data_IF_087394850671
#
_entry.id   IF_087394850671
#
_cell.length_a   1.000
_cell.length_b   1.000
_cell.length_c   1.000
_cell.angle_alpha   90.00
_cell.angle_beta   90.00
_cell.angle_gamma   90.00
#
_symmetry.space_group_name_H-M   'P 1'
#
loop_
_entity.id
_entity.type
_entity.pdbx_description
1 polymer ?
#
# COMPACT_ATOMS: atom_id res chain seq x y z
N UNK A 1 -2.48 -19.04 11.88
CA UNK A 1 -2.35 -17.15 12.16
C UNK A 1 -1.66 -17.04 10.09
N UNK A 2 -2.88 -16.76 9.72
CA UNK A 2 -2.64 -16.65 8.23
C UNK A 2 -1.29 -15.00 7.82
N UNK A 3 -0.57 -15.90 6.88
CA UNK A 3 0.33 -14.91 6.43
C UNK A 3 -0.24 -13.64 5.44
N UNK A 4 -0.94 -12.93 5.46
CA UNK A 4 -2.01 -12.54 4.39
C UNK A 4 -1.77 -11.05 5.23
N UNK A 5 -1.80 -10.98 6.72
CA UNK A 5 -1.39 -9.54 7.41
C UNK A 5 -0.23 -8.98 7.33
N UNK A 6 0.98 -9.40 6.63
CA UNK A 6 2.27 -8.84 6.50
C UNK A 6 2.20 -8.11 4.98
N UNK A 7 1.69 -8.69 4.34
CA UNK A 7 1.61 -8.10 2.50
C UNK A 7 0.70 -6.93 2.91
N UNK A 8 -0.36 -6.94 2.57
CA UNK A 8 -0.99 -5.95 2.98
C UNK A 8 -0.55 -4.55 3.47
N UNK A 9 -0.20 -4.39 4.95
CA UNK A 9 0.70 -3.78 5.24
C UNK A 9 1.91 -3.18 4.48
N UNK A 10 2.57 -3.20 3.71
CA UNK A 10 3.02 -2.43 2.28
C UNK A 10 2.73 -1.75 1.59
N UNK A 11 1.87 -2.53 1.33
CA UNK A 11 1.29 -2.27 -0.17
C UNK A 11 -0.25 -0.76 0.27
N UNK A 12 -0.62 -0.92 1.34
CA UNK A 12 -1.44 -0.21 1.94
C UNK A 12 -1.32 1.50 1.79
N UNK A 13 -0.02 2.12 1.59
CA UNK A 13 0.19 3.31 1.70
C UNK A 13 0.13 4.22 0.25
N UNK A 14 -0.17 3.19 -0.56
CA UNK A 14 -0.08 3.94 -1.92
C UNK A 14 -1.25 4.46 -2.61
N UNK A 15 -2.24 5.18 -1.48
CA UNK A 15 -3.49 6.41 -1.91
C UNK A 15 -3.18 7.80 -1.50
N UNK A 16 -3.27 8.45 -2.40
CA UNK A 16 -3.23 9.93 -2.40
C UNK A 16 -1.68 10.25 -1.78
N UNK A 17 -1.58 11.92 -2.78
CA UNK A 17 -0.17 12.11 -2.76
C UNK A 17 0.05 13.21 -1.48
N UNK A 18 -0.60 12.76 -0.61
CA UNK A 18 -0.74 12.81 1.13
C UNK A 18 0.53 11.93 1.64
N UNK A 19 0.71 10.56 1.25
CA UNK A 19 1.56 9.66 1.42
C UNK A 19 3.24 10.36 1.44
N UNK A 20 3.25 11.14 0.68
CA UNK A 20 4.91 11.52 0.78
C UNK A 20 5.41 12.40 2.04
N UNK A 21 4.73 12.76 3.04
CA UNK A 21 5.32 13.08 4.25
C UNK A 21 5.63 12.34 4.76
N UNK A 22 4.08 11.25 4.95
CA UNK A 22 3.85 10.44 6.06
C UNK A 22 4.74 9.47 5.45
N UNK A 23 4.99 9.17 4.35
CA UNK A 23 6.45 7.66 3.92
C UNK A 23 7.97 8.28 4.44
N UNK A 24 8.04 9.81 3.96
CA UNK A 24 9.38 10.53 4.67
C UNK A 24 9.21 10.34 5.99
N UNK A 25 8.70 11.07 6.67
CA UNK A 25 8.43 10.67 8.05
C UNK A 25 8.75 9.20 8.25
N UNK A 26 8.24 7.91 8.13
CA UNK A 26 8.42 6.88 8.57
C UNK A 26 9.67 6.21 7.30
N UNK A 27 10.18 6.84 6.67
CA UNK A 27 11.51 6.19 5.58
C UNK A 27 12.56 6.80 6.75
N UNK A 28 12.79 8.15 7.30
CA UNK A 28 13.61 8.68 8.22
C UNK A 28 13.60 8.33 9.52
N UNK A 29 12.76 8.55 10.32
CA UNK A 29 12.80 7.59 12.08
C UNK A 29 12.79 5.75 11.83
N UNK A 30 12.81 5.35 11.04
CA UNK A 30 12.60 3.66 10.60
C UNK A 30 14.65 3.88 10.34
N UNK A 31 15.17 4.65 9.39
CA UNK A 31 16.37 4.79 9.33
C UNK A 31 17.53 5.29 10.65
N UNK A 32 16.83 6.21 11.42
CA UNK A 32 17.44 6.79 12.81
C UNK A 32 17.21 5.54 14.10
N UNK A 33 15.77 4.93 14.07
CA UNK A 33 15.58 3.56 14.56
C UNK A 33 17.08 2.52 14.68
N UNK A 34 17.33 2.26 13.53
CA UNK A 34 17.96 0.78 12.48
C UNK A 34 19.41 1.56 13.60
N UNK A 35 19.83 2.89 13.18
CA UNK A 35 21.42 3.43 13.59
C UNK A 35 21.33 3.43 14.70
N UNK A 36 19.94 3.76 15.75
CA UNK A 36 20.41 3.73 17.06
C UNK A 36 20.35 2.26 17.69
N UNK A 37 20.10 1.40 16.90
CA UNK A 37 20.16 -0.28 18.00
C UNK A 37 21.31 -1.05 17.12
N UNK A 38 22.27 0.05 16.00
CA UNK A 38 23.61 -1.05 15.36
C UNK A 38 24.79 -0.16 15.46
N UNK A 39 24.54 0.83 15.80
CA UNK A 39 25.68 2.22 15.80
C UNK A 39 26.30 1.93 17.13
N UNK A 40 27.67 2.06 17.57
CA UNK A 40 27.86 2.41 18.55
C UNK A 40 28.19 4.26 18.59
N UNK A 41 26.86 4.81 19.03
CA UNK A 41 26.92 6.35 18.56
C UNK A 41 26.79 6.33 20.05
N UNK A 42 27.80 7.37 20.31
CA UNK A 42 28.10 8.63 21.73
C UNK A 42 26.82 9.24 22.30
N UNK A 43 26.56 9.10 23.80
CA UNK A 43 25.76 8.95 24.62
C UNK A 43 24.84 10.66 23.98
N UNK A 44 25.51 11.38 24.32
CA UNK A 44 25.41 12.94 23.54
C UNK A 44 24.04 12.58 21.75
N UNK A 45 24.88 12.13 20.69
CA UNK A 45 24.49 11.57 19.54
C UNK A 45 23.04 10.72 19.91
N UNK A 46 22.91 10.04 20.88
CA UNK A 46 21.87 8.89 21.39
C UNK A 46 20.44 9.80 21.32
N UNK A 47 20.63 11.03 22.34
CA UNK A 47 19.94 11.86 22.40
C UNK A 47 19.35 12.70 22.04
N UNK A 48 20.05 13.28 20.70
CA UNK A 48 19.88 14.13 19.41
C UNK A 48 19.07 13.22 18.69
N UNK A 49 19.34 11.73 18.40
CA UNK A 49 18.77 11.03 17.72
C UNK A 49 17.50 10.30 18.41
N UNK A 50 17.03 9.88 19.43
CA UNK A 50 15.80 10.55 20.33
C UNK A 50 15.05 11.39 20.05
N UNK A 51 15.46 12.75 19.93
CA UNK A 51 15.04 13.72 20.21
C UNK A 51 14.51 13.67 18.47
N UNK A 52 15.09 13.64 17.55
CA UNK A 52 15.10 13.68 15.80
C UNK A 52 13.67 12.55 15.73
N UNK A 53 13.33 11.31 16.27
CA UNK A 53 12.83 10.03 15.93
C UNK A 53 11.04 10.38 16.64
N UNK A 54 11.17 11.15 17.52
CA UNK A 54 9.63 11.71 18.27
C UNK A 54 9.44 12.85 17.56
N UNK A 55 10.31 13.51 17.50
CA UNK A 55 9.81 14.43 16.34
C UNK A 55 9.10 14.09 14.61
N UNK A 56 9.47 13.22 14.12
CA UNK A 56 9.97 12.59 13.06
C UNK A 56 7.87 11.73 13.35
N UNK A 57 7.96 11.01 14.04
CA UNK A 57 6.62 10.37 14.92
C UNK A 57 5.47 11.34 15.03
N UNK A 58 5.85 12.55 15.52
CA UNK A 58 4.78 13.71 15.67
C UNK A 58 4.24 14.72 14.10
N UNK A 59 5.34 13.94 13.25
CA UNK A 59 5.01 15.20 11.87
C UNK A 59 4.22 13.65 11.59
N UNK A 60 4.78 12.46 11.56
CA UNK A 60 3.72 11.37 10.40
C UNK A 60 2.70 11.61 11.56
N UNK A 61 2.62 11.63 12.76
CA UNK A 61 0.59 11.45 12.87
C UNK A 61 -0.18 12.61 12.47
N UNK A 62 0.78 14.31 12.35
CA UNK A 62 -0.11 14.86 11.96
C UNK A 62 -0.05 15.09 10.60
N UNK A 63 0.55 14.32 9.56
CA UNK A 63 0.38 14.10 8.30
C UNK A 63 -0.55 13.36 7.87
N UNK A 64 -0.99 12.31 9.02
CA UNK A 64 -1.81 11.61 8.88
C UNK A 64 -3.40 12.15 8.89
N UNK A 65 -3.36 12.76 9.66
CA UNK A 65 -4.69 14.02 10.34
C UNK A 65 -4.54 14.73 9.54
N UNK A 66 -3.50 15.83 8.39
CA UNK A 66 -3.59 16.55 7.66
C UNK A 66 -5.18 17.16 6.53
N UNK A 67 -5.34 15.74 6.25
CA UNK A 67 -6.80 15.86 5.29
C UNK A 67 -7.77 16.38 5.91
N UNK A 68 -7.85 15.79 7.32
CA UNK A 68 -9.09 16.18 7.93
C UNK A 68 -9.44 17.79 8.46
N UNK A 69 -8.63 18.50 8.68
CA UNK A 69 -8.37 19.64 9.45
C UNK A 69 -7.82 20.83 7.63
N UNK A 70 -7.30 20.29 7.00
CA UNK A 70 -7.13 20.83 5.78
C UNK A 70 -5.80 21.89 6.06
N UNK A 71 -5.00 21.47 6.77
CA UNK A 71 -3.24 21.56 7.23
C UNK A 71 -2.45 20.94 6.04
N UNK A 72 -1.02 21.87 5.71
CA UNK A 72 0.03 21.74 4.95
C UNK A 72 1.04 21.20 6.41
N UNK A 73 1.43 19.81 6.03
CA UNK A 73 2.48 19.16 6.99
C UNK A 73 3.62 19.11 5.71
N UNK A 74 4.82 19.47 6.21
CA UNK A 74 6.00 18.98 5.77
C UNK A 74 7.07 18.41 6.56
N UNK A 75 7.85 17.47 6.10
CA UNK A 75 9.11 17.03 6.86
C UNK A 75 10.13 18.22 6.81
N UNK A 76 10.95 18.63 8.14
CA UNK A 76 11.79 19.49 8.19
C UNK A 76 13.46 18.83 7.60
N UNK A 77 14.25 20.05 6.25
CA UNK A 77 15.12 19.14 6.31
C UNK A 77 16.33 18.96 6.95
N UNK A 78 15.88 19.38 7.80
CA UNK A 78 17.30 18.96 9.32
C UNK A 78 16.87 17.18 9.75
N UNK A 79 15.99 16.88 9.96
CA UNK A 79 15.50 15.81 10.08
C UNK A 79 15.40 14.83 8.94
N UNK A 80 15.52 15.14 7.73
CA UNK A 80 15.76 14.26 6.77
C UNK A 80 17.52 13.33 6.43
N UNK A 81 17.18 12.09 7.03
CA UNK A 81 18.51 10.88 7.02
C UNK A 81 18.97 11.23 5.51
N UNK A 82 20.63 10.88 4.98
CA UNK A 82 21.10 10.57 3.99
C UNK A 82 21.41 9.38 3.69
N UNK A 83 21.56 8.43 4.63
CA UNK A 83 21.74 7.58 4.48
C UNK A 83 20.90 6.53 4.97
N UNK A 84 20.86 5.28 4.65
CA UNK A 84 19.18 4.92 5.09
C UNK A 84 19.89 2.99 4.96
N UNK A 85 19.19 1.86 5.89
CA UNK A 85 19.49 0.61 6.31
C UNK A 85 19.56 0.04 4.73
N UNK A 86 20.69 -0.72 4.44
CA UNK A 86 20.32 -1.84 2.97
C UNK A 86 19.46 -2.52 2.58
N UNK A 87 18.59 -3.44 3.92
CA UNK A 87 17.59 -3.88 3.48
C UNK A 87 16.17 -2.67 3.37
N UNK A 88 16.10 -1.74 2.91
CA UNK A 88 15.40 -0.72 2.65
C UNK A 88 15.71 -0.20 1.17
N UNK A 89 16.45 -1.08 0.23
CA UNK A 89 16.61 -1.15 -0.76
C UNK A 89 17.32 0.15 -1.55
N UNK A 90 17.18 1.13 -0.83
CA UNK A 90 17.86 2.67 -1.91
C UNK A 90 18.98 2.51 -2.46
N UNK A 91 19.51 3.34 -3.43
CA UNK A 91 20.66 3.29 -4.64
C UNK A 91 21.81 2.86 -3.44
N UNK A 92 23.30 2.58 -3.67
CA UNK A 92 24.21 2.21 -2.99
C UNK A 92 24.79 3.20 -2.38
N UNK A 93 25.11 4.63 -2.77
CA UNK A 93 25.15 5.61 -2.74
C UNK A 93 24.31 6.15 -1.32
N UNK A 94 23.62 6.02 -1.07
CA UNK A 94 22.58 6.26 -0.10
C UNK A 94 22.61 5.22 1.39
N UNK A 95 22.83 4.72 1.11
CA UNK A 95 23.01 2.79 1.42
C UNK A 95 24.02 2.30 2.59
N UNK A 96 23.75 2.04 3.72
CA UNK A 96 24.44 1.39 4.69
C UNK A 96 24.11 0.04 5.09
N UNK A 97 25.09 -0.54 5.46
CA UNK A 97 24.94 -2.53 6.13
C UNK A 97 24.61 -2.10 7.43
N UNK A 98 23.24 -3.03 8.02
CA UNK A 98 22.96 -2.47 8.69
C UNK A 98 23.28 -3.85 9.78
N UNK A 99 23.41 -4.17 11.06
CA UNK A 99 24.25 -5.08 11.99
C UNK A 99 22.29 -5.74 12.63
N UNK A 100 21.28 -4.73 12.56
CA UNK A 100 20.28 -5.25 12.85
C UNK A 100 19.31 -6.48 12.95
N UNK A 101 18.54 -7.02 13.63
CA UNK A 101 18.16 -8.19 13.39
C UNK A 101 16.77 -8.01 11.98
N UNK A 102 16.89 -6.57 11.63
CA UNK A 102 16.02 -6.56 10.16
C UNK A 102 17.17 -6.65 9.40
N UNK A 103 18.53 -6.40 9.16
CA UNK A 103 19.05 -6.30 8.05
C UNK A 103 19.87 -7.60 8.15
N UNK A 104 19.83 -8.78 9.50
CA UNK A 104 20.38 -9.88 9.28
C UNK A 104 19.53 -11.00 8.47
N UNK A 105 17.74 -10.25 8.84
CA UNK A 105 17.10 -11.19 7.79
C UNK A 105 17.49 -10.96 6.45
N UNK A 106 17.50 -9.86 6.26
CA UNK A 106 17.57 -9.61 4.73
C UNK A 106 18.76 -9.90 3.98
N UNK A 107 19.82 -10.15 4.52
CA UNK A 107 20.85 -10.78 3.98
C UNK A 107 20.59 -12.74 3.99
N UNK A 108 20.43 -12.95 4.92
CA UNK A 108 19.82 -14.64 4.91
C UNK A 108 19.21 -14.53 3.91
N UNK A 109 18.18 -13.59 3.67
CA UNK A 109 17.02 -14.44 2.36
C UNK A 109 17.62 -13.85 1.18
N UNK A 110 18.73 -12.79 1.40
CA UNK A 110 19.05 -12.66 0.18
C UNK A 110 20.14 -13.57 -0.15
N UNK A 111 20.65 -14.49 0.64
CA UNK A 111 21.96 -15.07 0.50
C UNK A 111 21.25 -16.20 -0.46
N UNK A 112 20.37 -17.00 0.45
CA UNK A 112 18.96 -18.10 -0.01
C UNK A 112 18.58 -17.79 -1.74
N UNK A 113 18.27 -16.27 -2.29
CA UNK A 113 18.09 -16.30 -3.17
C UNK A 113 19.41 -16.39 -4.52
N UNK A 114 20.70 -16.22 -3.57
CA UNK A 114 21.38 -16.55 -4.66
C UNK A 114 22.76 -17.67 -4.95
N UNK A 115 22.58 -18.51 -3.48
CA UNK A 115 23.17 -19.77 -3.39
C UNK A 115 22.14 -21.18 -4.20
N UNK A 116 21.06 -20.66 -4.91
CA UNK A 116 20.19 -21.70 -5.56
C UNK A 116 20.34 -21.37 -6.98
N UNK A 117 20.69 -22.34 -8.02
CA UNK A 117 20.39 -22.32 -9.42
C UNK A 117 18.49 -21.88 -9.38
N UNK A 118 18.53 -21.42 -9.52
CA UNK A 118 16.53 -20.76 -9.63
C UNK A 118 15.63 -21.08 -8.48
N UNK A 119 15.81 -20.29 -7.21
CA UNK A 119 15.02 -19.63 -6.14
C UNK A 119 13.83 -18.78 -6.88
N UNK A 120 13.53 -18.34 -7.95
CA UNK A 120 13.14 -17.88 -7.99
C UNK A 120 11.71 -18.90 -9.13
N UNK A 121 12.16 -20.28 -9.72
CA UNK A 121 10.84 -20.61 -9.67
C UNK A 121 10.64 -21.57 -8.61
N UNK A 122 11.20 -21.47 -7.95
CA UNK A 122 10.54 -22.45 -6.55
C UNK A 122 9.70 -21.38 -5.50
N UNK A 123 10.32 -20.13 -5.46
CA UNK A 123 9.28 -18.57 -4.63
C UNK A 123 7.92 -18.28 -5.40
N UNK A 124 8.21 -18.41 -7.21
CA UNK A 124 6.78 -18.09 -7.82
C UNK A 124 5.84 -19.14 -7.79
N UNK A 125 6.73 -20.53 -7.27
CA UNK A 125 5.89 -21.95 -7.21
C UNK A 125 5.17 -21.43 -5.73
N UNK A 126 5.55 -20.68 -4.82
CA UNK A 126 5.19 -20.49 -3.60
C UNK A 126 4.01 -19.16 -3.56
N UNK A 127 4.37 -18.47 -4.45
CA UNK A 127 2.98 -17.34 -4.61
C UNK A 127 2.16 -17.75 -5.49
N UNK A 128 1.68 -18.91 -5.43
CA UNK A 128 0.21 -18.91 -6.07
C UNK A 128 -0.67 -17.93 -5.98
N UNK A 129 -1.38 -17.18 -6.92
CA UNK A 129 -2.39 -16.65 -6.81
C UNK A 129 -3.75 -17.12 -6.53
N UNK A 130 -3.79 -16.88 -5.04
CA UNK A 130 -4.91 -17.27 -4.15
C UNK A 130 -6.07 -16.54 -4.31
N UNK A 131 -6.98 -16.03 -4.84
CA UNK A 131 -7.92 -15.60 -5.04
C UNK A 131 -9.08 -15.35 -3.85
N UNK A 132 -9.45 -14.32 -3.00
CA UNK A 132 -10.36 -13.95 -1.97
C UNK A 132 -12.06 -15.02 -2.14
N UNK A 133 -12.08 -16.27 -1.54
CA UNK A 133 -13.49 -16.63 -1.73
C UNK A 133 -14.54 -16.11 -1.49
N UNK A 134 -14.51 -15.29 -0.77
CA UNK A 134 -15.33 -13.97 -0.35
C UNK A 134 -15.72 -13.24 -1.83
N UNK A 135 -14.78 -12.75 -2.71
CA UNK A 135 -15.39 -12.43 -3.86
C UNK A 135 -15.21 -13.17 -5.25
N UNK A 136 -14.94 -14.57 -5.36
CA UNK A 136 -14.71 -15.73 -6.04
C UNK A 136 -15.99 -16.06 -6.04
N UNK A 137 -17.19 -16.18 -5.05
CA UNK A 137 -18.02 -17.10 -5.07
C UNK A 137 -19.61 -15.79 -5.39
N UNK A 138 -19.29 -14.67 -5.62
CA UNK A 138 -20.28 -13.62 -5.97
C UNK A 138 -20.32 -14.07 -7.10
N UNK A 139 -22.30 -14.38 -7.45
CA UNK A 139 -22.62 -14.54 -8.53
C UNK A 139 -22.88 -13.12 -9.15
N UNK A 140 -22.31 -12.95 -10.30
CA UNK A 140 -22.08 -11.56 -10.70
C UNK A 140 -22.50 -11.54 -12.29
N UNK A 141 -23.28 -10.90 -12.79
CA UNK A 141 -24.23 -10.52 -13.83
C UNK A 141 -22.80 -10.54 -15.22
N UNK A 142 -23.13 -11.15 -15.75
CA UNK A 142 -22.16 -11.88 -17.21
C UNK A 142 -21.48 -10.25 -17.84
N UNK A 143 -22.65 -9.17 -17.68
CA UNK A 143 -22.69 -8.01 -18.65
C UNK A 143 -21.98 -7.36 -17.94
N UNK A 144 -21.35 -7.53 -16.72
CA UNK A 144 -20.21 -7.10 -15.93
C UNK A 144 -18.63 -7.43 -15.90
N UNK A 145 -18.73 -8.62 -16.17
CA UNK A 145 -17.39 -9.64 -16.40
C UNK A 145 -17.36 -9.11 -18.10
N UNK A 146 -18.41 -8.81 -19.14
CA UNK A 146 -17.67 -8.85 -20.41
C UNK A 146 -17.26 -7.23 -20.72
N UNK A 147 -18.23 -6.53 -19.37
CA UNK A 147 -17.51 -5.49 -19.77
C UNK A 147 -16.39 -4.81 -18.88
N UNK A 148 -15.95 -5.25 -18.35
CA UNK A 148 -14.95 -5.56 -17.69
C UNK A 148 -13.44 -6.20 -18.14
N UNK A 149 -13.76 -7.13 -18.87
CA UNK A 149 -12.75 -7.77 -19.41
C UNK A 149 -12.37 -7.06 -20.82
N UNK A 150 -13.22 -6.34 -21.48
CA UNK A 150 -12.89 -5.16 -21.97
C UNK A 150 -12.21 -4.01 -21.82
N UNK A 151 -12.58 -3.47 -20.61
CA UNK A 151 -11.97 -2.40 -19.63
C UNK A 151 -10.89 -2.34 -19.24
N UNK A 152 -10.72 -3.72 -18.64
CA UNK A 152 -9.27 -3.80 -18.53
C UNK A 152 -8.57 -4.08 -19.54
N UNK A 153 -8.78 -4.69 -20.62
CA UNK A 153 -7.87 -5.24 -22.43
C UNK A 153 -7.32 -3.68 -22.12
N UNK A 154 -8.41 -2.41 -22.61
CA UNK A 154 -7.99 -1.45 -22.50
C UNK A 154 -7.25 -0.77 -21.76
N UNK A 155 -7.36 -0.45 -20.50
CA UNK A 155 -6.09 -0.60 -19.76
C UNK A 155 -5.11 -1.44 -19.79
N UNK A 156 -4.42 -2.70 -19.95
CA UNK A 156 -3.35 -3.40 -20.33
C UNK A 156 -2.55 -2.49 -21.30
N UNK A 157 -3.23 -2.09 -22.36
CA UNK A 157 -2.53 -1.24 -23.80
C UNK A 157 -2.39 -0.14 -23.29
N UNK A 158 -3.33 0.80 -22.38
CA UNK A 158 -2.77 2.63 -21.97
C UNK A 158 -1.74 1.74 -20.92
N UNK A 159 -1.34 0.84 -19.77
CA UNK A 159 -0.23 0.69 -18.88
C UNK A 159 0.66 0.55 -19.85
N UNK A 160 1.24 -0.71 -20.36
CA UNK A 160 1.81 -1.04 -21.01
C UNK A 160 2.74 0.02 -21.84
N UNK A 161 2.30 1.12 -22.68
CA UNK A 161 2.52 2.64 -23.06
C UNK A 161 3.26 2.98 -21.77
N UNK A 162 2.69 3.18 -20.69
CA UNK A 162 2.78 3.81 -19.50
C UNK A 162 4.73 3.19 -19.20
N UNK A 163 4.74 2.45 -19.05
CA UNK A 163 6.09 1.67 -18.30
C UNK A 163 7.00 1.96 -19.25
N UNK A 164 7.05 2.60 -20.63
CA UNK A 164 8.12 3.07 -20.91
C UNK A 164 8.61 4.55 -20.92
N UNK A 165 8.01 5.28 -19.98
CA UNK A 165 8.38 6.43 -19.46
C UNK A 165 8.96 6.30 -18.31
N UNK A 166 10.75 6.82 -19.03
CA UNK A 166 11.43 6.79 -17.93
C UNK A 166 11.60 7.96 -16.74
N UNK A 167 10.65 9.15 -16.94
CA UNK A 167 10.62 9.65 -15.74
C UNK A 167 9.75 8.80 -14.37
N UNK A 168 10.18 9.01 -13.80
CA UNK A 168 9.78 8.07 -12.21
C UNK A 168 8.32 9.19 -12.07
N UNK A 169 8.43 10.50 -11.85
CA UNK A 169 7.46 11.02 -11.32
C UNK A 169 6.55 11.31 -12.15
N UNK A 170 6.74 11.65 -13.85
CA UNK A 170 5.54 11.93 -14.65
C UNK A 170 4.95 10.45 -14.90
N UNK A 171 5.80 9.11 -14.59
CA UNK A 171 4.96 7.97 -14.74
C UNK A 171 3.74 8.22 -14.15
N UNK A 172 4.31 7.90 -12.61
CA UNK A 172 3.00 8.06 -11.55
C UNK A 172 2.28 8.86 -11.46
N UNK A 173 2.09 10.22 -11.99
CA UNK A 173 1.37 10.78 -12.46
C UNK A 173 0.25 10.32 -13.52
N UNK A 174 1.03 10.28 -14.50
CA UNK A 174 0.46 9.31 -15.86
C UNK A 174 -0.55 7.83 -14.80
N UNK A 175 0.05 6.96 -14.06
CA UNK A 175 -0.62 5.83 -13.59
C UNK A 175 -2.26 6.11 -12.79
N UNK A 176 -1.50 7.71 -12.02
CA UNK A 176 -2.66 7.60 -10.99
C UNK A 176 -3.51 8.56 -12.04
N UNK A 177 -3.81 9.51 -13.11
CA UNK A 177 -4.78 9.19 -13.79
C UNK A 177 -5.17 8.44 -14.67
N UNK A 178 -4.72 7.55 -14.87
CA UNK A 178 -5.22 5.99 -15.68
C UNK A 178 -5.80 5.43 -14.87
N UNK A 179 -5.98 5.45 -13.54
CA UNK A 179 -6.57 4.91 -12.83
C UNK A 179 -7.98 5.42 -12.30
N UNK A 180 -8.00 7.20 -11.91
CA UNK A 180 -8.53 7.55 -11.77
C UNK A 180 -9.75 7.45 -13.14
N UNK A 181 -9.22 7.46 -14.28
CA UNK A 181 -10.05 7.42 -14.67
C UNK A 181 -11.10 5.82 -14.82
N UNK A 182 -10.63 5.25 -14.75
CA UNK A 182 -11.66 3.60 -14.65
C UNK A 182 -12.03 3.92 -12.74
N UNK A 183 -11.40 4.61 -12.61
CA UNK A 183 -12.82 4.91 -10.62
C UNK A 183 -14.01 5.31 -11.36
N UNK A 184 -13.67 6.58 -12.22
CA UNK A 184 -15.07 7.24 -12.42
C UNK A 184 -15.72 6.31 -13.32
N UNK A 185 -15.44 5.29 -14.09
CA UNK A 185 -16.14 4.27 -14.59
C UNK A 185 -17.26 3.46 -13.92
N UNK A 186 -16.28 2.42 -12.62
CA UNK A 186 -17.24 2.35 -11.51
C UNK A 186 -18.12 2.93 -11.13
N UNK A 187 -17.57 4.13 -10.57
CA UNK A 187 -17.95 5.11 -9.77
C UNK A 187 -19.10 5.93 -9.93
N UNK A 188 -19.21 6.13 -10.75
CA UNK A 188 -19.40 7.52 -11.35
C UNK A 188 -19.19 8.72 -10.72
N UNK A 189 -18.09 8.75 -10.17
CA UNK A 189 -17.48 9.55 -9.08
C UNK A 189 -15.91 9.60 -8.93
N UNK A 190 -15.35 10.41 -8.21
CA UNK A 190 -13.90 10.54 -8.03
C UNK A 190 -13.54 9.29 -7.08
N UNK A 191 -14.49 9.73 -6.07
CA UNK A 191 -13.99 8.05 -4.68
C UNK A 191 -15.23 7.50 -5.18
N UNK A 192 -15.31 6.33 -4.16
CA UNK A 192 -16.58 5.52 -3.41
C UNK A 192 -17.76 5.79 -3.07
N UNK A 193 -17.10 6.87 -2.12
CA UNK A 193 -18.26 7.54 -1.31
C UNK A 193 -19.06 8.83 -1.96
N UNK A 194 -18.89 9.20 -2.88
CA UNK A 194 -19.10 10.20 -3.76
C UNK A 194 -20.22 9.25 -4.59
N UNK A 195 -20.34 8.28 -4.50
CA UNK A 195 -20.94 7.73 -5.86
C UNK A 195 -22.93 7.65 -5.66
N UNK A 196 -23.15 7.97 -6.57
CA UNK A 196 -24.97 7.85 -6.50
C UNK A 196 -25.24 6.36 -6.51
N UNK A 197 -24.26 5.55 -7.01
CA UNK A 197 -25.14 4.10 -7.25
C UNK A 197 -24.89 3.26 -6.55
N UNK A 198 -26.22 2.56 -6.16
CA UNK A 198 -26.74 1.78 -5.60
C UNK A 198 -25.53 0.79 -4.83
N UNK A 199 -25.20 0.47 -3.68
CA UNK A 199 -23.98 -0.18 -3.20
C UNK A 199 -24.05 -1.59 -3.40
N UNK A 200 -25.17 -2.44 -3.42
CA UNK A 200 -25.36 -3.54 -3.82
C UNK A 200 -24.92 -3.92 -5.67
N UNK A 201 -24.65 -2.97 -6.70
CA UNK A 201 -24.62 -2.72 -7.77
C UNK A 201 -23.10 -2.40 -7.93
N UNK A 202 -22.47 -1.75 -6.95
CA UNK A 202 -21.34 -1.16 -7.15
C UNK A 202 -20.64 -2.60 -6.11
N UNK A 203 -20.78 -3.67 -5.42
CA UNK A 203 -20.06 -4.43 -4.66
C UNK A 203 -20.07 -5.48 -5.83
N UNK A 204 -21.73 -6.15 -6.83
CA UNK A 204 -21.17 -7.10 -7.98
C UNK A 204 -20.27 -6.58 -8.51
N UNK A 205 -20.49 -5.25 -9.68
CA UNK A 205 -19.63 -4.59 -10.24
C UNK A 205 -17.70 -4.80 -10.12
N UNK A 206 -17.68 -4.31 -8.28
CA UNK A 206 -16.29 -4.49 -8.12
C UNK A 206 -15.58 -5.96 -7.84
N UNK A 207 -16.85 -6.70 -7.60
CA UNK A 207 -16.85 -8.23 -7.42
C UNK A 207 -16.23 -8.66 -9.36
N UNK A 208 -16.97 -8.20 -10.34
CA UNK A 208 -16.94 -8.97 -11.17
C UNK A 208 -15.28 -7.87 -12.05
N UNK A 209 -14.65 -6.85 -11.88
CA UNK A 209 -13.64 -6.39 -11.71
C UNK A 209 -12.51 -7.30 -11.03
N UNK A 210 -12.73 -7.84 -9.68
CA UNK A 210 -11.92 -8.79 -9.12
C UNK A 210 -11.47 -10.16 -9.56
N UNK A 211 -12.58 -10.51 -10.25
CA UNK A 211 -12.73 -12.02 -10.77
C UNK A 211 -12.15 -11.56 -12.18
N UNK A 212 -12.26 -10.85 -12.85
CA UNK A 212 -11.38 -10.67 -14.23
C UNK A 212 -9.92 -10.69 -14.17
N UNK A 213 -9.71 -9.45 -13.23
CA UNK A 213 -8.46 -9.64 -12.78
C UNK A 213 -7.33 -10.52 -12.39
N UNK A 214 -8.21 -11.34 -11.57
CA UNK A 214 -7.42 -12.40 -10.51
C UNK A 214 -7.53 -13.63 -11.43
N UNK A 215 -8.73 -13.82 -12.54
CA UNK A 215 -8.50 -15.15 -14.08
C UNK A 215 -7.43 -14.97 -14.85
N UNK A 216 -7.79 -13.38 -15.15
CA UNK A 216 -6.30 -13.31 -16.10
C UNK A 216 -5.04 -13.29 -15.41
N UNK A 217 -4.83 -12.97 -14.28
CA UNK A 217 -3.59 -12.96 -13.49
C UNK A 217 -2.81 -14.24 -13.06
N UNK A 218 -3.75 -14.80 -12.72
CA UNK A 218 -3.86 -16.83 -12.70
C UNK A 218 -3.00 -17.18 -13.73
N UNK A 219 -3.94 -17.05 -14.92
CA UNK A 219 -3.95 -17.91 -16.32
C UNK A 219 -2.38 -17.36 -16.84
N UNK A 220 -1.96 -16.51 -16.48
CA UNK A 220 -0.56 -15.56 -16.83
C UNK A 220 0.20 -15.93 -15.91
N UNK A 221 0.31 -16.65 -14.58
CA UNK A 221 1.14 -16.32 -13.60
C UNK A 221 1.77 -15.13 -13.20
N UNK A 222 1.14 -14.15 -13.10
CA UNK A 222 1.44 -12.51 -13.20
C UNK A 222 0.79 -12.12 -11.99
N UNK A 223 1.44 -12.00 -10.21
CA UNK A 223 0.77 -11.33 -9.57
C UNK A 223 0.89 -9.47 -9.60
N UNK A 224 1.78 -9.17 -10.45
CA UNK A 224 1.40 -7.89 -10.64
C UNK A 224 0.20 -7.00 -11.14
N UNK A 225 -0.28 -7.91 -11.68
CA UNK A 225 -1.73 -7.91 -12.55
C UNK A 225 -2.76 -7.64 -11.80
N UNK A 226 -2.88 -8.07 -10.46
CA UNK A 226 -3.73 -8.31 -9.51
C UNK A 226 -4.00 -6.93 -8.83
N UNK A 227 -3.11 -5.97 -8.92
CA UNK A 227 -2.57 -4.69 -8.69
C UNK A 227 -3.91 -3.55 -9.01
N UNK A 228 -4.59 -4.01 -10.44
CA UNK A 228 -5.86 -3.15 -10.55
C UNK A 228 -7.04 -3.08 -10.35
N UNK A 229 -7.05 -4.34 -9.96
CA UNK A 229 -8.76 -4.72 -9.05
C UNK A 229 -8.63 -3.28 -7.71
N UNK A 230 -7.65 -3.53 -6.88
CA UNK A 230 -7.33 -2.57 -5.89
C UNK A 230 -7.22 -1.96 -5.90
N UNK A 231 -6.56 -0.90 -7.24
CA UNK A 231 -6.32 0.57 -7.34
C UNK A 231 -7.89 1.20 -7.73
N UNK A 232 -8.63 0.29 -8.42
CA UNK A 232 -9.66 0.71 -8.76
C UNK A 232 -11.15 0.47 -7.69
N UNK A 233 -11.22 -0.83 -7.69
CA UNK A 233 -12.49 -1.32 -7.11
C UNK A 233 -12.33 -1.41 -5.29
N UNK A 234 -10.72 -1.45 -4.63
CA UNK A 234 -10.65 -1.66 -3.82
C UNK A 234 -10.98 -1.08 -2.33
N UNK A 235 -11.78 0.14 -2.65
CA UNK A 235 -12.95 0.93 -1.48
C UNK A 235 -14.08 0.01 -1.50
N UNK A 236 -14.50 -0.34 -2.70
CA UNK A 236 -15.79 -1.54 -2.32
C UNK A 236 -15.77 -2.48 -2.02
N UNK A 237 -14.56 -3.22 -2.48
CA UNK A 237 -14.23 -4.28 -1.99
C UNK A 237 -13.87 -4.84 -0.46
N UNK A 238 -13.10 -3.80 0.07
CA UNK A 238 -13.17 -3.37 1.27
C UNK A 238 -14.36 -3.67 2.40
N UNK A 239 -15.17 -2.69 1.70
CA UNK A 239 -16.62 -2.47 2.85
C UNK A 239 -17.08 -3.49 2.14
N UNK A 240 -17.62 -4.21 1.44
CA UNK A 240 -18.20 -5.63 1.14
C UNK A 240 -17.50 -6.86 1.95
N UNK A 241 -16.19 -6.84 2.02
CA UNK A 241 -15.45 -7.81 3.24
C UNK A 241 -15.87 -7.73 4.14
N UNK A 242 -15.84 -6.41 5.09
CA UNK A 242 -16.12 -6.13 6.58
C UNK A 242 -17.57 -6.59 6.42
N UNK A 243 -18.55 -6.44 5.69
CA UNK A 243 -19.95 -6.64 5.38
C UNK A 243 -19.97 -8.22 5.50
N UNK A 244 -19.50 -9.14 4.70
CA UNK A 244 -19.66 -10.15 4.68
C UNK A 244 -19.37 -11.12 5.80
N UNK A 245 -18.20 -10.67 6.89
CA UNK A 245 -17.92 -10.82 7.92
C UNK A 245 -18.13 -10.43 9.03
N UNK A 246 -19.38 -9.74 9.14
CA UNK A 246 -20.45 -9.46 9.92
C UNK A 246 -20.04 -8.79 11.56
N UNK A 247 -20.34 -8.04 12.06
CA UNK A 247 -20.11 -7.71 13.50
C UNK A 247 -19.07 -8.78 14.52
N UNK A 248 -17.82 -8.46 14.06
CA UNK A 248 -17.10 -8.42 15.22
C UNK A 248 -15.67 -7.74 14.62
N UNK A 249 -15.60 -6.93 13.87
CA UNK A 249 -14.79 -5.67 13.51
C UNK A 249 -15.99 -5.22 13.96
N UNK A 250 -15.79 -4.28 15.60
CA UNK A 250 -16.75 -3.21 15.80
C UNK A 250 -15.89 -1.71 14.41
N UNK A 251 -16.72 -1.80 13.36
CA UNK A 251 -16.86 0.05 13.04
C UNK A 251 -16.89 0.82 14.28
N UNK A 252 -15.83 0.43 15.03
CA UNK A 252 -16.19 2.12 15.78
C UNK A 252 -16.17 2.74 15.31
N UNK A 253 -17.51 2.87 15.34
CA UNK A 253 -17.94 4.23 15.02
C UNK A 253 -16.84 5.66 14.99
N UNK A 254 -16.79 6.35 14.46
CA UNK A 254 -16.28 7.53 14.71
C UNK A 254 -16.64 8.23 15.69
N UNK A 255 -18.35 8.26 16.82
CA UNK A 255 -18.68 9.12 17.63
C UNK A 255 -17.75 8.12 19.07
N UNK A 256 -17.50 7.22 18.63
CA UNK A 256 -17.31 6.14 20.42
C UNK A 256 -15.65 6.54 20.42
N UNK A 257 -14.83 6.40 19.00
CA UNK A 257 -13.67 6.85 19.47
C UNK A 257 -13.33 8.49 19.56
N UNK A 258 -14.32 9.82 19.38
CA UNK A 258 -14.13 10.59 20.08
C UNK A 258 -14.58 10.96 21.40
N UNK A 259 -15.64 10.49 21.96
CA UNK A 259 -15.80 10.54 23.51
C UNK A 259 -14.22 9.78 24.27
N UNK A 260 -13.58 8.49 23.69
CA UNK A 260 -12.51 8.09 23.97
C UNK A 260 -11.69 8.94 24.07
N UNK A 261 -10.99 10.07 23.28
CA UNK A 261 -10.09 10.94 23.05
C UNK A 261 -10.60 12.31 23.94
N UNK A 262 -11.46 12.41 23.53
CA UNK A 262 -12.23 13.93 25.25
C UNK A 262 -11.86 13.40 26.69
N UNK A 263 -12.21 12.31 26.90
CA UNK A 263 -11.86 12.01 28.15
C UNK A 263 -10.29 11.55 28.48
N UNK A 264 -9.27 11.53 27.87
CA UNK A 264 -7.90 11.47 28.16
C UNK A 264 -7.01 13.11 28.07
N UNK A 265 -8.09 13.87 27.55
CA UNK A 265 -7.75 15.65 27.42
C UNK A 265 -8.36 16.39 28.51
N UNK A 266 -9.02 15.74 29.78
CA UNK A 266 -9.04 16.72 30.70
C UNK A 266 -8.02 16.32 31.98
#
# INVERSE_FOLDING_TARGET
MCKFCIIINTTFVLFLPFSYVLGKAADCWLALMDRLLTLNVSESERHVIRKDILALVDIYYLALDAPKEGNKVSVPAKLMVSQYPHFMERPPNRSYNSTSVLGKIYDEVKLQESQTVSPISKLKTIIKISPLECFTEEVVAEEYKSRWKYLYQGYLKESSSLCKVGDKKIKNIKFWTLYQKYKRILYDAEEFEESQRSRPDLFEEACAIYQVVYELAILRDEVSKCGFAWKVAGRALCQLYALKRGVDTALCSFPVLEDAFKKYRA
#
